data_IF_441435275110
#
_entry.id   IF_441435275110
#
_cell.length_a   1.000
_cell.length_b   1.000
_cell.length_c   1.000
_cell.angle_alpha   90.00
_cell.angle_beta   90.00
_cell.angle_gamma   90.00
#
_symmetry.space_group_name_H-M   'P 1'
#
loop_
_entity.id
_entity.type
_entity.pdbx_description
1 polymer ?
#
# COMPACT_ATOMS: atom_id res chain seq x y z
N UNK A 1 -6.30 -28.67 -50.00
CA UNK A 1 -6.53 -28.22 -51.62
C UNK A 1 -8.20 -28.31 -51.56
N UNK A 2 -8.57 -27.42 -52.22
CA UNK A 2 -10.50 -27.64 -52.35
C UNK A 2 -10.37 -28.01 -53.49
N UNK A 3 -11.20 -29.03 -54.36
CA UNK A 3 -11.43 -28.92 -55.47
C UNK A 3 -13.03 -28.73 -55.60
N UNK A 4 -13.07 -27.52 -56.73
CA UNK A 4 -15.11 -27.26 -56.80
C UNK A 4 -14.77 -27.53 -58.86
N UNK A 5 -15.78 -28.09 -58.44
CA UNK A 5 -16.25 -28.56 -60.18
C UNK A 5 -17.70 -28.50 -60.28
N UNK A 6 -18.14 -27.65 -61.29
CA UNK A 6 -19.38 -27.58 -61.75
C UNK A 6 -19.78 -28.01 -63.30
N UNK A 7 -20.41 -28.72 -63.13
CA UNK A 7 -21.33 -29.43 -64.91
C UNK A 7 -22.67 -28.24 -65.40
N UNK A 8 -22.51 -27.64 -66.85
CA UNK A 8 -23.45 -27.19 -67.36
C UNK A 8 -23.15 -27.68 -69.04
N UNK A 9 -24.58 -27.46 -69.31
CA UNK A 9 -24.60 -27.89 -70.54
C UNK A 9 -23.89 -26.55 -71.73
N UNK A 10 -23.40 -25.48 -71.61
CA UNK A 10 -23.50 -24.72 -72.12
C UNK A 10 -21.43 -24.43 -71.25
N UNK A 11 -20.50 -24.93 -72.02
CA UNK A 11 -19.49 -25.00 -71.63
C UNK A 11 -18.80 -23.62 -70.76
N UNK A 12 -19.32 -22.32 -71.95
CA UNK A 12 -18.78 -21.24 -71.55
C UNK A 12 -19.35 -20.69 -70.25
N UNK A 13 -21.36 -20.89 -70.12
CA UNK A 13 -21.51 -20.73 -68.66
C UNK A 13 -20.75 -21.84 -67.42
N UNK A 14 -20.64 -22.57 -67.69
CA UNK A 14 -19.58 -23.55 -66.89
C UNK A 14 -18.52 -23.02 -66.15
N UNK A 15 -17.53 -22.68 -67.27
CA UNK A 15 -16.64 -21.67 -66.70
C UNK A 15 -17.03 -20.60 -66.29
N UNK A 16 -17.74 -19.69 -66.26
CA UNK A 16 -18.05 -18.46 -66.12
C UNK A 16 -18.61 -18.52 -64.64
N UNK A 17 -19.68 -19.63 -64.23
CA UNK A 17 -20.27 -20.18 -63.18
C UNK A 17 -18.87 -20.19 -61.55
N UNK A 18 -18.43 -20.87 -62.28
CA UNK A 18 -17.21 -21.95 -61.67
C UNK A 18 -16.30 -20.24 -60.66
N UNK A 19 -15.50 -19.75 -62.08
CA UNK A 19 -14.77 -18.39 -61.96
C UNK A 19 -15.29 -17.68 -60.99
N UNK A 20 -16.76 -16.77 -61.25
CA UNK A 20 -17.65 -15.68 -60.67
C UNK A 20 -17.35 -16.55 -59.19
N UNK A 21 -17.87 -17.84 -58.84
CA UNK A 21 -17.80 -18.38 -57.30
C UNK A 21 -16.50 -18.53 -56.90
N UNK A 22 -15.39 -18.55 -56.90
CA UNK A 22 -14.11 -18.95 -56.84
C UNK A 22 -14.15 -17.42 -56.71
N UNK A 23 -14.08 -16.26 -57.27
CA UNK A 23 -13.92 -14.49 -57.12
C UNK A 23 -14.92 -14.46 -55.33
N UNK A 24 -16.56 -14.81 -55.74
CA UNK A 24 -17.26 -14.43 -54.33
C UNK A 24 -16.19 -15.19 -52.92
N UNK A 25 -16.34 -16.77 -52.86
CA UNK A 25 -15.52 -17.75 -52.28
C UNK A 25 -14.22 -16.91 -51.49
N UNK A 26 -13.41 -16.04 -51.92
CA UNK A 26 -12.08 -15.19 -51.88
C UNK A 26 -12.68 -13.87 -51.26
N UNK A 27 -13.72 -13.57 -51.33
CA UNK A 27 -14.19 -12.19 -51.36
C UNK A 27 -14.79 -12.31 -50.09
N UNK A 28 -15.93 -13.21 -49.59
CA UNK A 28 -16.38 -14.29 -48.44
C UNK A 28 -15.79 -14.88 -47.79
N UNK A 29 -14.36 -15.48 -47.82
CA UNK A 29 -13.14 -15.48 -47.22
C UNK A 29 -12.70 -14.61 -46.44
N UNK A 30 -12.24 -13.59 -46.87
CA UNK A 30 -12.40 -12.38 -46.58
C UNK A 30 -12.76 -11.68 -45.65
N UNK A 31 -13.72 -11.68 -45.74
CA UNK A 31 -14.77 -10.96 -44.60
C UNK A 31 -15.15 -12.07 -43.76
N UNK A 32 -15.12 -13.25 -43.80
CA UNK A 32 -15.31 -14.15 -42.79
C UNK A 32 -14.32 -14.66 -41.56
N UNK A 33 -12.88 -14.24 -41.77
CA UNK A 33 -11.81 -14.02 -41.47
C UNK A 33 -11.05 -12.84 -41.30
N UNK A 34 -11.71 -11.39 -41.35
CA UNK A 34 -11.80 -10.86 -40.98
C UNK A 34 -11.79 -10.35 -39.06
N UNK A 35 -10.89 -10.88 -38.15
CA UNK A 35 -10.65 -11.26 -37.01
C UNK A 35 -12.01 -9.98 -36.29
N UNK A 36 -12.98 -11.00 -35.70
CA UNK A 36 -13.71 -9.87 -34.76
C UNK A 36 -12.58 -9.87 -33.32
N UNK A 37 -11.98 -10.25 -33.34
CA UNK A 37 -11.01 -10.45 -31.81
C UNK A 37 -10.38 -8.88 -32.27
N UNK A 38 -10.13 -8.33 -33.05
CA UNK A 38 -9.28 -7.20 -33.18
C UNK A 38 -10.64 -5.69 -32.14
N UNK A 39 -11.48 -5.71 -32.86
CA UNK A 39 -12.51 -4.76 -32.93
C UNK A 39 -12.71 -4.91 -31.33
N UNK A 40 -13.03 -6.16 -30.65
CA UNK A 40 -13.36 -6.14 -29.63
C UNK A 40 -12.02 -6.16 -28.34
N UNK A 41 -10.92 -6.04 -28.84
CA UNK A 41 -9.60 -5.94 -28.10
C UNK A 41 -9.65 -3.95 -28.37
N UNK A 42 -9.64 -3.36 -29.66
CA UNK A 42 -9.57 -2.05 -29.62
C UNK A 42 -11.00 -1.42 -28.93
N UNK A 43 -12.16 -2.23 -28.13
CA UNK A 43 -12.91 -1.90 -27.23
C UNK A 43 -12.58 -1.77 -25.91
N UNK A 44 -11.87 -2.78 -25.59
CA UNK A 44 -11.30 -3.20 -24.02
C UNK A 44 -10.02 -1.86 -24.05
N UNK A 45 -9.20 -1.84 -25.15
CA UNK A 45 -8.30 -0.60 -24.51
C UNK A 45 -8.52 0.57 -24.89
N UNK A 46 -9.67 1.28 -25.38
CA UNK A 46 -10.87 2.45 -24.75
C UNK A 46 -11.36 2.65 -23.44
N UNK A 47 -11.79 1.14 -22.92
CA UNK A 47 -12.52 0.76 -21.80
C UNK A 47 -11.42 1.17 -20.79
N UNK A 48 -10.25 0.78 -21.23
CA UNK A 48 -9.49 0.76 -20.11
C UNK A 48 -8.66 2.08 -20.18
N UNK A 49 -8.20 2.69 -21.47
CA UNK A 49 -8.23 3.73 -21.28
C UNK A 49 -8.87 5.00 -20.38
N UNK A 50 -10.35 4.87 -20.74
CA UNK A 50 -11.37 5.89 -19.69
C UNK A 50 -10.53 5.31 -18.40
N UNK A 51 -10.68 4.23 -17.76
CA UNK A 51 -10.40 3.89 -16.39
C UNK A 51 -9.06 4.62 -15.93
N UNK A 52 -7.75 3.99 -16.94
CA UNK A 52 -6.25 5.17 -16.48
C UNK A 52 -7.04 6.80 -16.30
N UNK A 53 -7.43 7.06 -17.40
CA UNK A 53 -7.81 8.68 -16.86
C UNK A 53 -8.33 9.04 -15.59
N UNK A 54 -9.49 8.37 -15.34
CA UNK A 54 -10.14 8.24 -14.45
C UNK A 54 -9.39 7.99 -12.67
N UNK A 55 -8.06 6.70 -12.82
CA UNK A 55 -7.61 7.08 -12.13
C UNK A 55 -6.43 7.87 -11.58
N UNK A 56 -5.97 8.65 -12.72
CA UNK A 56 -5.46 9.31 -12.68
C UNK A 56 -5.84 10.99 -12.31
N UNK A 57 -6.61 11.09 -12.56
CA UNK A 57 -7.93 12.17 -12.52
C UNK A 57 -8.17 12.12 -10.82
N UNK A 58 -7.93 10.88 -10.07
CA UNK A 58 -8.66 10.58 -8.90
C UNK A 58 -7.62 10.67 -7.79
N UNK A 59 -6.38 10.28 -8.41
CA UNK A 59 -5.10 10.26 -7.50
C UNK A 59 -4.59 12.03 -7.66
N UNK A 60 -4.46 12.84 -8.77
CA UNK A 60 -4.33 14.43 -9.19
C UNK A 60 -5.18 15.17 -8.24
N UNK A 61 -6.82 14.50 -7.80
CA UNK A 61 -7.15 15.59 -7.34
C UNK A 61 -6.83 15.41 -5.96
N UNK A 62 -6.82 14.06 -5.06
CA UNK A 62 -6.58 13.70 -4.04
C UNK A 62 -5.44 14.56 -3.76
N UNK A 63 -4.72 14.44 -4.33
CA UNK A 63 -2.80 15.29 -4.12
C UNK A 63 -3.43 17.06 -4.32
N UNK A 64 -4.07 17.35 -5.25
CA UNK A 64 -4.57 18.44 -4.90
C UNK A 64 -5.08 19.17 -3.89
N UNK A 65 -6.42 18.40 -3.38
CA UNK A 65 -7.35 18.46 -2.34
C UNK A 65 -6.46 18.77 -1.26
N UNK A 66 -5.46 17.72 -0.52
CA UNK A 66 -4.66 17.42 0.44
C UNK A 66 -3.39 18.23 0.31
N UNK A 67 -3.00 19.44 -0.71
CA UNK A 67 -1.65 19.83 -0.91
C UNK A 67 -0.30 19.12 -1.05
N UNK A 68 -0.46 17.92 -1.11
CA UNK A 68 0.58 16.79 -0.85
C UNK A 68 1.87 17.30 -1.73
N UNK A 69 1.82 18.17 -2.37
CA UNK A 69 3.34 19.13 -2.86
C UNK A 69 4.37 18.38 -2.93
N UNK A 70 4.13 17.62 -1.57
CA UNK A 70 6.01 17.77 -1.15
C UNK A 70 5.55 15.87 -0.71
N UNK A 71 6.78 15.02 -1.02
CA UNK A 71 6.25 14.05 -0.67
C UNK A 71 5.95 13.12 0.80
N UNK A 72 4.84 13.10 1.57
CA UNK A 72 3.95 12.68 2.84
C UNK A 72 5.22 11.68 3.92
N UNK A 73 5.94 10.70 3.16
CA UNK A 73 7.13 10.09 3.95
C UNK A 73 7.87 11.14 4.46
N UNK A 74 8.56 11.91 3.83
CA UNK A 74 9.71 13.13 4.52
C UNK A 74 9.23 14.24 5.20
N UNK A 75 7.80 14.42 4.71
CA UNK A 75 7.26 15.17 6.11
C UNK A 75 6.44 14.55 7.19
N UNK A 76 6.10 13.42 7.15
CA UNK A 76 6.10 12.23 8.73
C UNK A 76 7.41 12.40 8.79
N UNK A 77 8.81 11.97 8.54
CA UNK A 77 10.28 11.70 9.13
C UNK A 77 10.11 12.96 10.04
N UNK A 78 10.27 14.32 9.66
CA UNK A 78 10.31 15.34 10.05
C UNK A 78 9.04 15.78 11.21
N UNK A 79 8.05 15.47 11.36
CA UNK A 79 7.38 15.57 12.23
C UNK A 79 7.69 14.27 13.18
N UNK A 80 7.77 13.07 13.17
CA UNK A 80 8.44 11.81 14.16
C UNK A 80 9.71 12.73 14.60
N UNK A 81 10.47 13.14 14.06
CA UNK A 81 11.77 13.85 14.75
C UNK A 81 11.57 14.97 15.54
N UNK A 82 11.15 16.16 15.30
CA UNK A 82 10.36 16.97 15.88
C UNK A 82 9.71 16.13 17.50
N UNK A 83 8.81 15.56 16.94
CA UNK A 83 7.88 14.39 18.06
C UNK A 83 9.11 14.08 19.24
N UNK A 84 10.17 13.53 18.79
CA UNK A 84 10.96 12.81 19.75
C UNK A 84 11.99 13.75 20.22
N UNK A 85 12.12 14.96 19.89
CA UNK A 85 12.81 16.50 20.31
C UNK A 85 12.31 16.91 21.78
N UNK A 86 10.70 16.84 21.22
CA UNK A 86 9.98 17.42 22.34
C UNK A 86 9.39 16.20 23.35
N UNK A 87 9.74 15.44 23.32
CA UNK A 87 9.54 14.20 24.22
C UNK A 87 11.10 14.10 25.11
N UNK A 88 12.41 14.08 24.34
CA UNK A 88 13.42 14.31 25.12
C UNK A 88 13.21 15.43 26.27
N UNK A 89 12.58 16.47 25.48
CA UNK A 89 12.94 17.51 26.55
C UNK A 89 11.82 17.19 27.64
N UNK A 90 10.71 17.08 27.31
CA UNK A 90 9.40 16.97 28.65
C UNK A 90 10.33 15.59 29.05
N UNK A 91 10.93 14.82 28.69
CA UNK A 91 11.78 14.21 29.88
C UNK A 91 12.77 14.11 30.52
N UNK A 92 13.69 15.08 29.98
CA UNK A 92 14.38 15.87 30.91
C UNK A 92 14.21 17.18 31.95
N UNK A 93 13.24 17.61 31.54
CA UNK A 93 12.37 18.69 32.03
C UNK A 93 11.76 18.05 33.06
N UNK A 94 11.23 16.46 33.21
CA UNK A 94 10.07 15.48 34.35
C UNK A 94 11.52 15.25 35.42
N UNK A 95 12.53 14.74 34.65
CA UNK A 95 13.45 13.67 35.75
C UNK A 95 14.26 15.57 36.20
N UNK A 96 14.28 16.60 35.75
CA UNK A 96 14.52 18.01 37.30
C UNK A 96 13.99 18.25 37.73
N UNK A 97 12.42 18.64 37.77
CA UNK A 97 11.25 18.37 37.87
C UNK A 97 10.98 17.24 39.41
N UNK A 98 11.71 16.14 39.47
CA UNK A 98 11.65 15.15 40.72
C UNK A 98 13.51 15.27 41.27
N UNK A 99 14.28 16.00 40.62
CA UNK A 99 15.39 16.52 41.80
C UNK A 99 14.81 17.72 42.35
N UNK A 100 14.54 18.74 41.63
CA UNK A 100 14.12 20.03 42.50
C UNK A 100 12.87 19.16 43.49
N UNK A 101 11.96 18.49 43.48
CA UNK A 101 11.22 17.90 44.57
C UNK A 101 12.06 17.10 45.92
N UNK A 102 12.86 16.59 44.94
CA UNK A 102 14.00 16.05 46.51
C UNK A 102 14.69 17.13 47.01
N UNK A 103 14.85 18.21 46.39
CA UNK A 103 15.50 19.12 46.37
C UNK A 103 14.82 19.85 48.10
N UNK A 104 14.04 20.16 47.46
CA UNK A 104 12.69 21.36 48.53
C UNK A 104 12.55 20.04 49.81
N UNK A 105 12.35 19.04 49.46
CA UNK A 105 11.87 18.31 50.12
C UNK A 105 13.34 17.67 51.96
N UNK A 106 14.69 18.02 51.56
CA UNK A 106 15.61 17.94 52.10
C UNK A 106 16.06 19.48 52.60
N UNK A 107 15.73 20.35 52.15
CA UNK A 107 15.84 21.48 52.45
C UNK A 107 14.84 21.80 53.71
N UNK A 108 13.47 21.62 53.41
CA UNK A 108 12.19 21.66 54.53
C UNK A 108 12.61 21.05 55.65
N UNK A 109 13.55 19.72 55.59
CA UNK A 109 14.13 18.68 56.62
C UNK A 109 15.11 19.61 57.47
N UNK A 110 15.86 20.47 56.73
CA UNK A 110 16.95 21.38 56.77
C UNK A 110 16.62 22.35 57.98
N UNK A 111 15.23 23.43 57.62
CA UNK A 111 15.12 24.30 58.05
C UNK A 111 14.12 23.98 59.00
N UNK A 112 13.25 23.18 59.43
CA UNK A 112 12.70 22.29 60.30
C UNK A 112 13.61 21.99 61.70
N UNK A 113 14.93 21.66 61.45
CA UNK A 113 15.84 21.08 62.54
C UNK A 113 16.49 22.25 62.95
N UNK A 114 17.02 23.11 62.16
CA UNK A 114 17.35 25.02 62.43
C UNK A 114 15.99 25.53 63.26
N UNK A 115 15.05 25.38 63.19
CA UNK A 115 13.95 25.76 63.71
C UNK A 115 13.92 25.84 65.83
N UNK A 116 14.03 24.08 65.49
CA UNK A 116 13.97 23.67 67.12
C UNK A 116 14.81 24.05 67.94
N UNK A 117 15.97 24.74 67.15
CA UNK A 117 17.07 24.78 67.96
C UNK A 117 17.44 26.09 68.05
N UNK A 118 16.54 27.04 67.87
CA UNK A 118 16.61 28.63 67.82
C UNK A 118 16.27 28.79 69.28
N UNK A 119 17.20 29.31 70.33
CA UNK A 119 16.76 29.62 71.72
C UNK A 119 16.03 30.90 71.44
N UNK A 120 14.64 30.78 72.29
CA UNK A 120 14.01 32.28 72.75
C UNK A 120 14.99 33.12 72.98
N UNK A 121 15.73 34.22 72.68
CA UNK A 121 16.53 34.63 73.54
C UNK A 121 16.45 36.24 73.52
N UNK A 122 15.65 36.92 73.91
CA UNK A 122 15.84 38.55 73.98
C UNK A 122 17.47 39.29 73.37
N UNK A 123 17.25 39.57 71.94
CA UNK A 123 18.35 40.27 71.89
C UNK A 123 18.02 41.59 72.44
N UNK A 124 19.49 41.53 73.93
CA UNK A 124 19.68 43.14 73.76
C UNK A 124 21.29 43.44 73.52
N UNK A 125 21.25 44.52 72.96
CA UNK A 125 22.61 45.10 72.18
C UNK A 125 23.55 45.06 73.01
N UNK A 126 24.53 44.03 72.21
CA UNK A 126 25.78 43.80 72.29
C UNK A 126 26.68 45.11 72.78
N UNK A 127 26.88 45.51 74.22
CA UNK A 127 27.99 46.24 74.44
C UNK A 127 27.95 46.29 76.28
N UNK A 128 27.54 45.45 76.82
CA UNK A 128 28.02 45.16 78.38
C UNK A 128 28.61 44.10 78.79
N UNK A 129 29.22 42.91 78.04
CA UNK A 129 30.38 42.42 78.50
C UNK A 129 31.55 43.24 78.61
N UNK A 130 31.94 43.78 77.41
CA UNK A 130 33.14 44.80 77.59
C UNK A 130 33.42 46.04 78.24
N UNK A 131 32.05 46.57 78.61
CA UNK A 131 31.71 47.49 79.66
C UNK A 131 32.12 46.41 81.59
N UNK A 132 31.86 45.47 81.23
CA UNK A 132 31.57 44.94 82.77
C UNK A 132 33.15 44.32 82.99
N UNK A 133 34.43 43.76 81.59
CA UNK A 133 35.38 43.37 81.70
C UNK A 133 36.10 44.61 81.96
N UNK A 134 35.99 46.01 81.50
CA UNK A 134 36.86 46.42 81.53
C UNK A 134 36.71 47.29 83.36
N UNK A 135 35.45 47.32 83.92
CA UNK A 135 34.88 47.76 85.14
C UNK A 135 35.75 46.63 86.26
N UNK A 136 35.43 45.27 86.14
CA UNK A 136 36.18 44.14 86.55
C UNK A 136 38.04 44.39 86.58
N UNK A 137 38.28 44.91 86.03
CA UNK A 137 39.58 45.17 85.70
C UNK A 137 40.42 46.75 86.91
N UNK A 138 38.86 47.55 86.73
CA UNK A 138 39.43 48.72 87.59
C UNK A 138 39.67 48.11 88.90
N UNK A 139 37.99 46.90 89.68
CA UNK A 139 38.10 46.76 90.77
C UNK A 139 39.02 45.65 91.29
N UNK A 140 40.03 45.03 90.22
CA UNK A 140 41.04 44.56 90.91
C UNK A 140 42.21 45.40 90.90
N UNK A 141 42.66 46.37 89.88
CA UNK A 141 43.50 47.15 90.33
C UNK A 141 43.31 47.62 91.53
N UNK A 142 42.43 47.94 92.20
CA UNK A 142 42.15 48.31 93.09
C UNK A 142 42.20 47.78 94.43
N UNK A 143 41.93 46.67 94.26
CA UNK A 143 42.25 45.47 95.25
C UNK A 143 43.98 45.26 95.07
N UNK A 144 44.50 45.95 94.26
CA UNK A 144 45.87 45.63 94.39
C UNK A 144 46.59 46.44 95.21
N UNK A 145 46.22 48.10 95.11
CA UNK A 145 46.30 49.18 96.08
C UNK A 145 45.83 49.10 97.51
N UNK A 146 44.64 48.79 98.05
CA UNK A 146 44.30 48.20 99.42
C UNK A 146 45.31 47.13 99.53
N UNK A 147 45.71 46.17 99.42
CA UNK A 147 46.28 45.24 99.69
C UNK A 147 47.93 46.08 99.99
N UNK A 148 48.10 46.69 99.33
CA UNK A 148 49.42 47.41 99.93
C UNK A 148 49.63 48.30 101.35
N UNK A 149 48.08 48.06 101.81
CA UNK A 149 47.82 48.96 103.26
C UNK A 149 47.21 48.91 103.93
N UNK A 150 46.63 47.35 103.68
CA UNK A 150 45.43 46.44 104.70
C UNK A 150 45.95 45.16 104.56
N UNK A 151 45.81 44.36 105.61
CA UNK A 151 45.83 42.83 105.47
C UNK A 151 44.84 42.45 104.40
N UNK A 152 45.16 40.89 104.48
CA UNK A 152 43.72 40.26 103.51
C UNK A 152 42.73 40.02 104.15
N UNK A 153 42.49 40.17 105.56
CA UNK A 153 41.19 39.68 105.92
C UNK A 153 40.65 41.33 106.55
N UNK A 154 40.82 42.45 106.12
CA UNK A 154 40.19 43.71 106.62
C UNK A 154 38.98 43.53 105.80
N UNK A 155 38.03 44.56 106.34
CA UNK A 155 37.21 44.57 106.22
C UNK A 155 36.58 45.41 104.73
N UNK A 156 37.42 46.03 104.53
CA UNK A 156 37.45 47.14 102.78
C UNK A 156 38.05 46.01 101.71
N UNK A 157 39.02 45.46 102.15
CA UNK A 157 39.29 44.38 101.03
C UNK A 157 38.44 43.38 100.78
N UNK A 158 37.40 43.15 102.00
CA UNK A 158 36.19 41.81 101.42
C UNK A 158 34.95 41.93 101.27
N UNK A 159 34.55 43.69 101.51
CA UNK A 159 34.20 44.05 100.67
C UNK A 159 34.12 44.09 99.07
N UNK A 160 35.84 44.28 98.41
CA UNK A 160 35.58 44.94 97.28
C UNK A 160 35.66 43.12 96.57
N UNK A 161 36.62 42.16 97.38
CA UNK A 161 36.59 41.09 96.80
C UNK A 161 35.25 40.54 96.58
N UNK A 162 34.01 40.95 97.09
CA UNK A 162 32.41 40.58 97.25
C UNK A 162 32.10 41.15 95.71
N UNK A 163 32.53 42.29 95.66
CA UNK A 163 31.82 43.09 94.37
C UNK A 163 32.47 42.47 92.90
N UNK A 164 34.00 42.07 93.36
CA UNK A 164 35.00 40.89 92.21
C UNK A 164 33.98 40.12 91.41
N UNK A 165 33.48 39.14 92.93
CA UNK A 165 33.28 38.13 92.78
C UNK A 165 31.37 38.32 92.38
N UNK A 166 31.30 39.56 93.00
CA UNK A 166 29.24 39.89 91.76
C UNK A 166 29.99 39.91 90.58
N UNK A 167 30.89 40.82 90.41
CA UNK A 167 30.97 41.36 88.85
C UNK A 167 31.80 40.07 87.73
N UNK A 168 32.79 39.32 88.71
CA UNK A 168 32.95 37.93 88.07
C UNK A 168 31.69 37.11 87.59
N UNK A 169 30.70 36.84 88.42
CA UNK A 169 29.26 36.25 87.84
C UNK A 169 28.73 36.74 87.01
N UNK A 170 28.11 37.84 87.11
CA UNK A 170 27.53 38.69 85.86
C UNK A 170 28.12 38.97 84.60
N UNK A 171 30.02 38.66 84.41
CA UNK A 171 30.33 38.51 83.19
C UNK A 171 30.12 36.90 82.75
N UNK A 172 30.25 35.93 83.54
CA UNK A 172 29.70 34.30 83.07
C UNK A 172 28.55 34.48 82.78
N UNK A 173 27.65 35.10 83.58
CA UNK A 173 26.29 35.07 82.62
C UNK A 173 26.31 35.68 81.51
N UNK A 174 26.70 36.70 81.32
CA UNK A 174 26.76 37.91 80.35
C UNK A 174 27.19 36.63 79.25
N UNK A 175 28.26 36.32 79.05
CA UNK A 175 29.52 35.39 78.08
C UNK A 175 28.36 34.66 77.42
N UNK A 176 27.70 33.62 78.79
CA UNK A 176 26.92 32.28 77.90
C UNK A 176 25.21 33.10 77.50
N UNK A 177 24.90 34.27 77.57
CA UNK A 177 24.23 34.85 76.63
C UNK A 177 24.64 35.47 75.20
N UNK A 178 25.59 36.01 75.20
CA UNK A 178 25.85 36.70 73.94
C UNK A 178 26.59 35.32 72.95
N UNK A 179 27.06 34.41 73.73
CA UNK A 179 27.25 32.94 72.96
C UNK A 179 25.84 32.38 72.67
N UNK A 180 24.55 32.91 73.12
CA UNK A 180 23.59 32.00 73.03
C UNK A 180 22.85 33.25 71.96
N UNK A 181 22.73 34.10 72.09
CA UNK A 181 22.90 35.27 70.88
C UNK A 181 23.20 35.27 69.19
N UNK A 182 24.70 35.18 69.53
CA UNK A 182 25.55 35.14 68.97
C UNK A 182 25.04 33.46 67.50
N UNK A 183 25.05 32.74 68.62
CA UNK A 183 24.35 31.35 67.87
C UNK A 183 22.67 31.55 67.28
N UNK A 184 22.45 31.94 68.07
CA UNK A 184 20.63 32.56 67.52
C UNK A 184 20.36 33.03 66.28
N UNK A 185 21.60 33.99 66.03
CA UNK A 185 21.73 35.37 64.96
C UNK A 185 22.10 34.41 63.46
N UNK A 186 23.54 33.49 64.17
CA UNK A 186 23.96 33.10 62.81
C UNK A 186 22.59 31.72 61.98
N UNK A 187 22.38 30.90 63.38
CA UNK A 187 21.07 30.11 62.81
C UNK A 187 19.74 30.55 62.33
N UNK A 188 19.73 32.36 62.54
CA UNK A 188 18.28 32.51 61.47
C UNK A 188 18.59 33.05 60.29
N UNK A 189 20.07 33.66 60.03
CA UNK A 189 20.84 34.06 59.02
C UNK A 189 21.23 32.00 58.12
N UNK A 190 21.20 31.34 58.72
CA UNK A 190 21.10 30.37 57.65
C UNK A 190 19.70 29.87 57.27
N UNK A 191 18.73 30.01 57.99
CA UNK A 191 17.38 29.74 58.01
C UNK A 191 17.24 31.04 56.65
N UNK A 192 17.35 31.96 56.73
CA UNK A 192 16.85 33.32 55.97
C UNK A 192 17.67 32.64 54.12
N UNK A 193 19.13 32.05 54.41
CA UNK A 193 19.51 31.55 53.26
C UNK A 193 19.05 30.14 52.74
N UNK A 194 18.70 29.18 53.27
CA UNK A 194 18.38 27.93 53.10
C UNK A 194 16.43 28.16 52.20
N UNK A 195 15.61 29.36 52.61
CA UNK A 195 14.50 29.97 52.45
C UNK A 195 14.23 30.61 51.39
N UNK A 196 15.45 31.40 50.69
CA UNK A 196 16.02 31.72 49.87
C UNK A 196 16.23 30.31 48.34
N UNK A 197 16.23 29.37 48.82
CA UNK A 197 17.09 28.54 48.18
C UNK A 197 15.82 27.81 47.32
N UNK A 198 14.79 27.35 48.87
CA UNK A 198 13.59 26.67 48.46
C UNK A 198 12.63 27.94 47.72
N UNK A 199 12.47 28.69 47.53
CA UNK A 199 11.98 29.68 47.40
C UNK A 199 12.36 29.66 45.62
N UNK A 200 13.84 29.75 44.94
CA UNK A 200 14.54 29.72 44.07
C UNK A 200 14.05 28.21 43.39
N UNK A 201 13.93 26.95 44.17
CA UNK A 201 13.80 25.49 43.89
C UNK A 201 12.56 25.45 43.46
N UNK A 202 11.57 26.10 43.80
CA UNK A 202 9.73 26.28 43.74
C UNK A 202 9.44 27.14 42.38
N UNK A 203 9.64 28.20 42.48
CA UNK A 203 10.07 29.31 41.24
C UNK A 203 10.42 28.49 39.78
N UNK A 204 11.61 27.74 40.00
CA UNK A 204 12.59 26.70 39.14
C UNK A 204 11.21 25.69 38.26
N UNK A 205 10.85 24.83 40.00
CA UNK A 205 10.00 23.94 39.38
C UNK A 205 8.52 24.29 38.47
N UNK A 206 8.16 25.57 39.16
CA UNK A 206 6.70 26.12 38.67
C UNK A 206 6.86 26.42 37.38
N UNK A 207 8.23 26.86 36.60
CA UNK A 207 8.96 26.94 35.41
C UNK A 207 8.65 25.83 34.44
N UNK A 208 9.39 24.73 35.01
CA UNK A 208 9.14 23.74 34.24
C UNK A 208 8.12 22.93 34.24
N UNK A 209 7.55 23.66 35.02
CA UNK A 209 5.39 22.85 34.89
C UNK A 209 5.24 23.35 33.61
N UNK A 210 5.34 24.42 33.93
CA UNK A 210 4.79 25.51 32.67
C UNK A 210 5.25 25.07 31.42
N UNK A 211 6.69 24.69 31.40
CA UNK A 211 7.41 24.52 29.75
C UNK A 211 6.39 23.51 29.63
N UNK A 212 6.93 22.08 30.30
CA UNK A 212 6.05 20.95 30.10
C UNK A 212 4.52 20.27 29.64
N UNK A 213 3.79 21.68 30.37
CA UNK A 213 2.45 21.96 29.63
C UNK A 213 2.06 22.08 28.25
N UNK A 214 3.14 23.35 27.97
CA UNK A 214 3.62 23.72 26.38
C UNK A 214 3.74 22.53 25.71
N UNK A 215 4.95 21.68 26.33
CA UNK A 215 5.14 20.89 25.76
C UNK A 215 4.43 19.64 25.13
N UNK A 216 3.67 19.09 26.20
CA UNK A 216 2.85 18.52 25.67
C UNK A 216 1.59 18.60 25.06
N UNK A 217 0.99 20.02 25.03
CA UNK A 217 -0.05 20.03 24.07
C UNK A 217 1.07 20.20 22.52
N UNK A 218 1.96 20.68 22.26
CA UNK A 218 2.75 20.68 21.15
C UNK A 218 2.78 18.87 20.65
N UNK A 219 3.08 18.23 21.30
CA UNK A 219 3.11 16.59 21.27
C UNK A 219 1.62 16.16 20.50
N UNK A 220 0.82 16.58 21.43
CA UNK A 220 -0.88 16.24 20.73
C UNK A 220 -0.83 16.75 19.58
N UNK A 221 -0.44 18.15 19.16
CA UNK A 221 -0.85 18.56 17.59
C UNK A 221 0.39 17.82 16.65
N UNK A 222 1.59 17.21 17.05
CA UNK A 222 2.28 17.03 16.38
C UNK A 222 1.37 15.01 16.18
N UNK A 223 0.62 14.52 16.97
CA UNK A 223 0.41 13.32 17.20
C UNK A 223 -0.48 13.45 16.47
N UNK A 224 -1.85 14.15 16.16
CA UNK A 224 -2.88 14.71 15.34
C UNK A 224 -2.19 14.71 13.78
N UNK A 225 -1.16 16.04 14.01
CA UNK A 225 -0.92 15.61 12.52
C UNK A 225 -0.21 14.64 11.56
N UNK A 226 0.44 13.36 12.84
CA UNK A 226 1.03 12.33 12.38
C UNK A 226 0.15 11.34 11.71
N UNK A 227 -1.10 11.08 12.89
CA UNK A 227 -2.28 10.35 12.87
C UNK A 227 -3.39 10.84 11.00
N UNK A 228 -3.20 11.99 10.86
CA UNK A 228 -3.93 12.15 9.79
C UNK A 228 -2.52 12.17 8.53
N UNK A 229 -1.27 12.46 8.35
CA UNK A 229 -0.72 11.79 7.32
C UNK A 229 -0.65 10.38 7.37
N UNK A 230 -0.76 9.52 8.22
CA UNK A 230 -1.02 8.07 8.02
C UNK A 230 -2.54 7.80 7.30
N UNK A 231 -3.55 8.51 7.45
CA UNK A 231 -4.81 8.23 6.93
C UNK A 231 -4.76 8.62 5.56
N UNK A 232 -3.57 9.86 5.31
CA UNK A 232 -3.57 10.44 3.81
C UNK A 232 -2.70 9.56 3.31
N UNK A 233 -2.04 8.79 3.86
CA UNK A 233 -0.69 7.66 2.93
C UNK A 233 -1.46 6.35 2.82
N UNK A 234 -2.31 5.82 3.31
CA UNK A 234 -2.87 4.68 2.91
C UNK A 234 -4.05 4.58 1.82
N UNK A 235 -4.50 6.33 1.89
CA UNK A 235 -5.34 6.43 0.82
C UNK A 235 -4.72 6.75 -0.66
N UNK A 236 -3.75 7.70 -0.55
CA UNK A 236 -2.47 7.48 -1.33
C UNK A 236 -1.79 6.34 -1.91
N UNK A 237 -1.76 5.65 -1.20
CA UNK A 237 -1.22 4.13 -1.73
C UNK A 237 -2.24 3.13 -2.24
N UNK A 238 -3.73 3.69 -2.17
CA UNK A 238 -4.29 2.39 -2.82
C UNK A 238 -4.88 3.22 -3.94
N UNK A 239 -4.85 4.75 -3.84
CA UNK A 239 -5.07 4.83 -5.28
C UNK A 239 -3.67 5.27 -6.90
N UNK A 240 -2.51 5.07 -6.18
CA UNK A 240 -1.52 5.10 -6.55
C UNK A 240 -1.37 3.30 -7.15
N UNK A 241 -1.85 2.96 -6.24
CA UNK A 241 -1.93 1.13 -6.83
C UNK A 241 -2.95 0.95 -7.60
N UNK A 242 -4.32 1.54 -7.81
CA UNK A 242 -5.26 1.26 -8.74
C UNK A 242 -4.66 2.05 -10.09
N UNK A 243 -3.85 3.31 -9.68
CA UNK A 243 -3.53 3.82 -11.23
C UNK A 243 -2.31 3.07 -12.10
N UNK A 244 -1.60 2.09 -10.89
CA UNK A 244 -0.70 1.45 -11.29
C UNK A 244 -1.12 0.30 -12.64
N UNK A 245 -2.33 -0.51 -11.56
CA UNK A 245 -3.18 -1.62 -12.26
C UNK A 245 -4.01 -0.93 -13.33
N UNK A 246 -4.70 0.08 -13.39
CA UNK A 246 -5.23 0.78 -14.60
C UNK A 246 -4.23 0.54 -15.88
N UNK A 247 -3.28 1.57 -15.35
CA UNK A 247 -1.72 1.92 -16.51
C UNK A 247 -1.10 0.21 -17.14
N UNK A 248 -1.21 -0.89 -16.19
CA UNK A 248 -0.59 -1.76 -16.51
C UNK A 248 -1.65 -2.76 -17.27
N UNK A 249 -2.56 -2.88 -17.20
CA UNK A 249 -4.04 -3.10 -18.14
C UNK A 249 -3.52 -2.15 -19.67
N UNK A 250 -4.20 -1.14 -19.42
CA UNK A 250 -4.15 -0.67 -20.36
C UNK A 250 -2.77 -0.90 -21.56
N UNK A 251 -1.43 -0.40 -21.06
CA UNK A 251 0.15 -1.43 -21.33
C UNK A 251 -0.66 -2.78 -22.06
N UNK A 252 -1.03 -3.60 -21.23
CA UNK A 252 -1.25 -4.85 -22.09
C UNK A 252 -2.42 -5.36 -23.26
N UNK A 253 -3.25 -4.13 -22.64
CA UNK A 253 -3.96 -4.12 -23.83
C UNK A 253 -3.52 -3.38 -25.68
N UNK A 254 -2.88 -2.63 -25.03
CA UNK A 254 -1.89 -1.40 -26.47
C UNK A 254 -1.35 -2.59 -27.27
N UNK A 255 -0.80 -3.28 -26.26
CA UNK A 255 0.29 -4.29 -27.14
C UNK A 255 -0.35 -5.73 -27.40
N UNK A 256 -1.71 -5.93 -27.02
CA UNK A 256 -2.58 -6.94 -27.90
C UNK A 256 -3.15 -6.11 -28.98
N UNK A 257 -3.78 -5.01 -29.10
CA UNK A 257 -3.98 -4.58 -29.98
C UNK A 257 -3.24 -4.86 -31.15
N UNK A 258 -1.73 -3.94 -30.76
CA UNK A 258 -0.83 -3.90 -31.93
C UNK A 258 -0.32 -5.12 -32.37
N UNK A 259 -0.30 -6.12 -31.84
CA UNK A 259 -0.34 -7.62 -31.69
C UNK A 259 -1.46 -8.11 -33.22
N UNK A 260 -2.17 -7.93 -32.61
CA UNK A 260 -4.08 -8.09 -33.38
C UNK A 260 -3.65 -7.64 -34.77
N UNK A 261 -3.60 -6.36 -34.65
CA UNK A 261 -2.93 -5.43 -36.02
C UNK A 261 -1.74 -5.94 -36.73
N UNK A 262 -0.92 -5.94 -36.63
CA UNK A 262 0.15 -6.37 -37.28
C UNK A 262 0.22 -8.51 -37.65
N UNK A 263 -1.00 -8.95 -36.95
CA UNK A 263 -1.60 -9.87 -37.58
C UNK A 263 -2.33 -9.97 -38.39
N UNK A 264 -3.32 -9.00 -38.56
CA UNK A 264 -4.21 -8.89 -39.90
C UNK A 264 -3.61 -8.57 -41.33
N UNK A 265 -2.51 -7.55 -40.88
CA UNK A 265 -1.62 -7.23 -41.72
C UNK A 265 -0.66 -8.51 -42.39
N UNK A 266 -0.42 -9.26 -41.43
CA UNK A 266 0.27 -10.56 -41.94
C UNK A 266 -0.55 -11.39 -42.75
N UNK A 267 -1.57 -11.77 -41.83
CA UNK A 267 -3.24 -12.38 -42.65
C UNK A 267 -3.47 -11.82 -44.11
N UNK A 268 -3.31 -10.58 -43.95
CA UNK A 268 -3.73 -9.82 -45.81
C UNK A 268 -2.15 -10.35 -46.41
N UNK A 269 -1.05 -9.90 -45.92
CA UNK A 269 0.00 -10.53 -46.99
C UNK A 269 -0.07 -11.86 -47.27
N UNK A 270 -0.50 -13.34 -46.31
CA UNK A 270 -0.15 -14.39 -47.05
C UNK A 270 -1.83 -14.68 -47.32
N UNK A 271 -2.93 -13.84 -47.50
CA UNK A 271 -4.35 -14.41 -48.25
C UNK A 271 -3.88 -13.50 -49.63
N UNK A 272 -3.07 -12.87 -50.14
CA UNK A 272 -2.43 -12.52 -51.34
C UNK A 272 -2.36 -13.99 -51.98
N UNK A 273 -1.34 -14.22 -51.21
CA UNK A 273 -0.82 -15.90 -51.62
C UNK A 273 -2.22 -17.00 -51.96
N UNK A 274 -3.67 -16.64 -51.97
CA UNK A 274 -5.04 -17.54 -53.18
C UNK A 274 -4.25 -17.34 -54.62
N UNK A 275 -3.32 -18.25 -55.08
CA UNK A 275 -3.05 -18.19 -56.06
C UNK A 275 -3.69 -18.98 -56.88
N UNK A 276 -4.67 -19.04 -57.84
CA UNK A 276 -5.32 -19.67 -58.50
C UNK A 276 -4.59 -20.69 -59.59
N UNK A 277 -4.32 -21.90 -58.88
CA UNK A 277 -3.41 -22.42 -59.22
C UNK A 277 -3.84 -22.91 -61.06
N UNK A 278 -4.96 -22.71 -61.01
CA UNK A 278 -5.53 -22.92 -62.93
C UNK A 278 -6.78 -22.16 -62.79
N UNK A 279 -7.46 -21.43 -63.43
CA UNK A 279 -8.31 -20.97 -63.55
C UNK A 279 -9.22 -22.27 -64.51
N UNK A 280 -10.71 -21.69 -63.91
CA UNK A 280 -11.59 -22.36 -64.75
C UNK A 280 -11.52 -22.66 -66.65
N UNK A 281 -10.93 -23.25 -67.59
CA UNK A 281 -10.80 -23.02 -68.62
C UNK A 281 -12.22 -23.65 -69.12
N UNK A 282 -12.35 -23.25 -70.41
CA UNK A 282 -13.69 -23.85 -71.26
C UNK A 282 -13.18 -24.83 -72.14
N UNK A 283 -13.75 -25.95 -71.19
CA UNK A 283 -13.45 -27.21 -71.56
C UNK A 283 -13.63 -28.11 -73.31
N UNK A 284 -12.63 -28.03 -73.59
CA UNK A 284 -12.30 -28.58 -74.94
C UNK A 284 -13.09 -29.93 -75.37
N UNK A 285 -13.55 -30.36 -74.43
CA UNK A 285 -14.21 -31.81 -74.51
C UNK A 285 -15.08 -31.70 -73.53
N UNK A 286 -16.20 -32.47 -73.83
CA UNK A 286 -17.95 -32.59 -73.10
C UNK A 286 -17.64 -33.16 -72.04
N UNK A 287 -17.59 -32.64 -70.71
CA UNK A 287 -17.38 -33.48 -69.52
C UNK A 287 -18.75 -34.87 -69.16
N UNK A 288 -18.28 -36.06 -69.88
CA UNK A 288 -18.87 -37.01 -69.45
C UNK A 288 -18.19 -38.66 -70.06
N UNK A 289 -18.94 -39.32 -70.37
CA UNK A 289 -18.74 -40.39 -70.69
C UNK A 289 -19.04 -40.18 -72.43
N UNK A 290 -17.94 -40.61 -72.84
CA UNK A 290 -17.69 -40.44 -74.97
C UNK A 290 -18.79 -41.02 -75.46
N UNK A 291 -19.17 -39.97 -76.37
CA UNK A 291 -20.50 -40.25 -77.07
C UNK A 291 -20.17 -42.03 -77.80
N UNK A 292 -19.21 -41.96 -78.31
CA UNK A 292 -18.91 -43.84 -78.49
C UNK A 292 -19.98 -44.59 -77.62
N UNK A 293 -19.44 -44.42 -76.03
CA UNK A 293 -19.55 -45.77 -75.36
C UNK A 293 -21.05 -45.87 -75.30
N UNK A 294 -21.72 -44.44 -75.36
CA UNK A 294 -23.71 -44.65 -75.20
C UNK A 294 -23.82 -44.98 -76.59
N UNK A 295 -22.92 -44.94 -77.28
CA UNK A 295 -23.42 -45.65 -78.74
C UNK A 295 -23.86 -47.15 -78.79
N UNK A 296 -22.17 -47.38 -78.43
CA UNK A 296 -21.36 -49.20 -77.97
C UNK A 296 -22.75 -49.74 -77.42
N UNK A 297 -23.21 -49.32 -75.78
CA UNK A 297 -23.95 -49.70 -74.90
C UNK A 297 -25.47 -49.75 -75.63
N UNK A 298 -26.42 -48.49 -76.17
CA UNK A 298 -27.54 -48.10 -77.51
C UNK A 298 -27.37 -49.62 -77.85
N UNK A 299 -26.21 -49.59 -78.66
CA UNK A 299 -26.03 -50.71 -80.08
C UNK A 299 -26.11 -52.51 -79.30
N UNK A 300 -25.58 -52.96 -78.45
CA UNK A 300 -25.77 -54.12 -77.28
C UNK A 300 -27.14 -54.41 -77.02
N UNK A 301 -27.63 -52.90 -76.40
CA UNK A 301 -29.26 -53.16 -75.67
C UNK A 301 -29.98 -53.21 -76.91
N UNK A 302 -29.95 -52.58 -78.04
CA UNK A 302 -30.88 -52.60 -79.25
C UNK A 302 -30.43 -54.32 -79.77
N UNK A 303 -29.44 -54.87 -79.97
CA UNK A 303 -29.30 -55.98 -80.15
C UNK A 303 -29.80 -56.85 -79.20
N UNK A 304 -30.04 -57.25 -77.97
CA UNK A 304 -30.56 -57.83 -77.21
C UNK A 304 -32.20 -57.59 -77.29
N UNK A 305 -32.32 -56.72 -77.05
CA UNK A 305 -34.14 -56.36 -77.42
C UNK A 305 -34.63 -56.75 -78.45
N UNK A 306 -33.43 -56.93 -79.94
CA UNK A 306 -33.86 -57.17 -81.11
C UNK A 306 -33.61 -58.87 -81.23
N UNK A 307 -33.12 -59.67 -80.43
CA UNK A 307 -32.85 -60.84 -80.60
C UNK A 307 -34.41 -61.66 -79.77
N UNK A 308 -34.71 -60.81 -78.58
CA UNK A 308 -35.66 -61.28 -77.60
C UNK A 308 -37.02 -60.92 -78.08
N UNK A 309 -36.92 -60.05 -79.41
CA UNK A 309 -38.28 -59.63 -79.94
C UNK A 309 -38.72 -61.22 -81.29
N UNK A 310 -37.50 -61.56 -82.09
CA UNK A 310 -37.35 -62.60 -82.57
C UNK A 310 -37.90 -63.93 -81.69
N UNK A 311 -37.56 -64.19 -80.77
CA UNK A 311 -37.73 -65.23 -79.82
C UNK A 311 -39.67 -65.21 -79.37
N UNK A 312 -39.73 -63.89 -78.89
CA UNK A 312 -41.25 -63.69 -79.02
C UNK A 312 -41.91 -63.70 -80.07
N UNK A 313 -41.38 -63.52 -81.05
CA UNK A 313 -42.40 -64.09 -82.38
C UNK A 313 -42.65 -65.47 -82.45
N UNK A 314 -41.43 -66.04 -82.13
CA UNK A 314 -41.51 -67.30 -83.01
C UNK A 314 -42.55 -68.44 -81.52
N UNK A 315 -42.32 -67.68 -80.40
CA UNK A 315 -43.16 -68.23 -79.27
C UNK A 315 -44.48 -67.97 -79.49
N UNK A 316 -44.71 -66.75 -80.28
CA UNK A 316 -46.32 -66.16 -80.77
C UNK A 316 -47.01 -67.40 -81.78
N UNK A 317 -45.98 -67.12 -82.89
CA UNK A 317 -46.23 -67.98 -84.45
C UNK A 317 -45.47 -69.50 -84.07
N UNK A 318 -46.60 -70.52 -83.44
CA UNK A 318 -46.82 -71.36 -82.68
C UNK A 318 -47.00 -72.57 -83.92
N UNK A 319 -46.11 -72.36 -85.04
CA UNK A 319 -45.85 -73.66 -86.10
C UNK A 319 -45.18 -74.46 -85.58
N UNK A 320 -46.09 -75.56 -85.77
CA UNK A 320 -45.26 -76.94 -85.85
C UNK A 320 -44.40 -77.20 -86.65
N UNK A 321 -42.86 -76.95 -86.91
CA UNK A 321 -42.35 -77.31 -87.63
C UNK A 321 -41.53 -78.18 -87.33
N UNK A 322 -41.87 -79.26 -86.74
CA UNK A 322 -41.32 -80.80 -86.41
C UNK A 322 -42.57 -81.64 -86.86
N UNK A 323 -42.55 -82.74 -87.75
CA UNK A 323 -43.69 -83.41 -88.28
C UNK A 323 -44.03 -84.54 -87.43
N UNK A 324 -42.91 -84.98 -86.41
CA UNK A 324 -43.41 -85.71 -85.25
C UNK A 324 -43.89 -85.27 -84.26
N UNK A 325 -44.38 -83.73 -84.27
CA UNK A 325 -45.29 -83.18 -83.05
C UNK A 325 -46.92 -83.49 -83.49
N UNK A 326 -47.20 -83.42 -84.79
CA UNK A 326 -48.40 -83.37 -85.24
C UNK A 326 -48.94 -84.55 -85.34
N UNK A 327 -47.92 -85.62 -85.39
CA UNK A 327 -48.65 -87.13 -85.35
C UNK A 327 -48.72 -87.44 -83.95
N UNK A 328 -48.36 -86.96 -82.91
CA UNK A 328 -48.24 -87.54 -81.40
C UNK A 328 -49.86 -87.12 -80.93
N UNK A 329 -49.99 -85.90 -81.27
CA UNK A 329 -51.19 -84.95 -80.86
C UNK A 329 -52.16 -85.32 -81.75
N UNK A 330 -52.34 -86.12 -83.04
CA UNK A 330 -53.35 -86.29 -83.36
C UNK A 330 -53.86 -87.98 -83.80
N UNK A 331 -52.93 -88.76 -82.50
CA UNK A 331 -53.21 -90.31 -82.58
C UNK A 331 -53.10 -90.60 -83.77
N UNK A 332 -52.74 -90.45 -84.99
CA UNK A 332 -53.29 -90.76 -86.42
C UNK A 332 -51.41 -91.54 -86.72
N UNK A 333 -51.15 -92.46 -87.59
CA UNK A 333 -50.33 -93.25 -88.59
C UNK A 333 -49.90 -92.07 -89.52
N UNK A 334 -48.50 -91.63 -89.54
CA UNK A 334 -48.13 -90.41 -90.12
C UNK A 334 -47.67 -91.22 -91.57
N UNK A 335 -48.11 -91.58 -92.42
CA UNK A 335 -48.07 -92.04 -93.69
C UNK A 335 -47.72 -91.61 -95.00
N UNK A 336 -47.02 -90.00 -94.63
CA UNK A 336 -45.85 -89.80 -95.80
C UNK A 336 -45.78 -88.69 -95.63
N UNK A 337 -44.72 -88.46 -95.54
CA UNK A 337 -43.67 -86.32 -95.03
C UNK A 337 -43.40 -86.17 -96.36
N UNK A 338 -44.00 -85.28 -96.86
CA UNK A 338 -43.16 -84.49 -98.17
C UNK A 338 -42.36 -83.29 -97.27
N UNK A 339 -41.46 -82.88 -97.78
CA UNK A 339 -40.79 -81.88 -97.31
C UNK A 339 -40.31 -80.89 -98.39
N UNK A 340 -41.12 -80.03 -97.87
CA UNK A 340 -40.75 -78.79 -98.90
C UNK A 340 -40.03 -78.05 -98.67
N UNK A 341 -38.75 -78.24 -98.98
CA UNK A 341 -37.29 -77.18 -99.50
C UNK A 341 -38.02 -75.80 -99.64
N UNK A 342 -37.86 -74.95 -99.24
CA UNK A 342 -37.93 -73.81 -99.38
C UNK A 342 -36.76 -73.04 -98.00
#
# INVERSE_FOLDING_TARGET
MIQLSFLHAEPEMAATVLNTLIEFLKVKHLQVFSDPQASFLAKQLHDYQVQLERSEENLQAFKSKHDLSSPLVEQQSRFLDQRAGLDSEYKTNKNRLQGLAGKTASLDAQMKTILENIPVSTVEEGGNLEKAKAELFALKREEQKLLTRYTETSFPVLNLRKEIDQMEKFILAEQKNERVNTVASGKKAMYSQLEREQLGAVSESTTLQSSNQVIALQIGDLDKKIQRLDLLNKELIVLERQRTADEQNYQLYLKKVEEAKVSEEMDRLKMSNISVIQPAEIPRKPAGRPTDLKLILGALFGVMVGVGFGFMVEYLEGSYTRPEQAAHDLNLPLLASFGQKL
#
